data_IF_749536140849
#
_entry.id   IF_749536140849
#
_cell.length_a   1.000
_cell.length_b   1.000
_cell.length_c   1.000
_cell.angle_alpha   90.00
_cell.angle_beta   90.00
_cell.angle_gamma   90.00
#
_symmetry.space_group_name_H-M   'P 1'
#
loop_
_entity.id
_entity.type
_entity.pdbx_description
1 polymer ?
#
# COMPACT_ATOMS: atom_id res chain seq x y z
N UNK A 1 18.37 9.54 8.84
CA UNK A 1 18.03 8.58 8.64
C UNK A 1 18.63 7.11 8.35
N UNK A 2 17.71 6.03 9.17
CA UNK A 2 18.67 4.84 9.55
C UNK A 2 18.62 3.42 8.61
N UNK A 3 19.29 3.44 7.51
CA UNK A 3 19.52 2.92 6.33
C UNK A 3 19.17 1.29 7.05
N UNK A 4 20.09 1.02 8.53
CA UNK A 4 19.94 -0.32 8.77
C UNK A 4 19.14 -0.86 9.73
N UNK A 5 18.35 -0.17 9.97
CA UNK A 5 16.71 0.01 10.72
C UNK A 5 15.72 -0.47 9.99
N UNK A 6 15.87 0.57 8.31
CA UNK A 6 15.22 0.25 7.56
C UNK A 6 14.90 -1.18 6.94
N UNK A 7 16.86 -2.03 6.73
CA UNK A 7 16.63 -2.90 6.14
C UNK A 7 16.21 -4.19 7.38
N UNK A 8 16.64 -3.98 8.38
CA UNK A 8 16.19 -4.86 9.71
C UNK A 8 14.84 -4.98 10.14
N UNK A 9 14.09 -3.54 9.71
CA UNK A 9 12.41 -3.68 10.05
C UNK A 9 11.48 -4.49 8.58
N UNK A 10 12.46 -4.33 7.66
CA UNK A 10 11.84 -5.11 6.57
C UNK A 10 12.23 -6.62 6.52
N UNK A 11 13.41 -7.15 6.89
CA UNK A 11 13.70 -8.72 6.87
C UNK A 11 12.83 -8.92 8.37
N UNK A 12 12.49 -8.43 9.38
CA UNK A 12 11.41 -8.92 10.63
C UNK A 12 10.48 -8.81 9.94
N UNK A 13 10.02 -7.85 9.06
CA UNK A 13 8.41 -7.96 8.54
C UNK A 13 8.37 -9.60 7.11
N UNK A 14 9.61 -9.37 6.53
CA UNK A 14 9.36 -10.79 5.63
C UNK A 14 9.55 -12.16 6.59
N UNK A 15 10.31 -11.82 7.66
CA UNK A 15 10.18 -13.07 8.47
C UNK A 15 8.86 -13.39 9.79
N UNK A 16 8.39 -12.25 10.24
CA UNK A 16 7.05 -12.76 10.98
C UNK A 16 5.66 -12.99 10.21
N UNK A 17 5.86 -12.47 8.89
CA UNK A 17 4.74 -13.06 7.97
C UNK A 17 5.20 -14.00 7.06
N UNK A 18 6.39 -14.74 7.40
CA UNK A 18 6.69 -15.72 5.98
C UNK A 18 6.20 -15.33 4.76
N UNK A 19 7.14 -13.92 4.70
CA UNK A 19 6.28 -13.69 2.93
C UNK A 19 7.34 -13.98 2.47
N UNK A 20 7.00 -14.05 0.58
CA UNK A 20 7.82 -14.76 -0.42
C UNK A 20 8.60 -13.33 -0.63
N UNK A 21 9.56 -13.39 -0.20
CA UNK A 21 10.87 -12.29 -0.68
C UNK A 21 11.20 -12.04 -2.07
N UNK A 22 11.19 -11.43 -2.51
CA UNK A 22 11.16 -10.91 -4.39
C UNK A 22 12.02 -9.59 -4.46
N UNK A 23 12.74 -9.49 -3.63
CA UNK A 23 13.88 -8.19 -3.45
C UNK A 23 14.88 -8.69 -4.40
N UNK A 24 15.73 -7.59 -5.04
CA UNK A 24 16.67 -7.81 -5.55
C UNK A 24 17.64 -6.48 -5.18
N UNK A 25 18.92 -6.92 -5.38
CA UNK A 25 19.98 -5.46 -5.40
C UNK A 25 19.51 -5.13 -6.69
N UNK A 26 18.93 -3.83 -6.84
CA UNK A 26 18.59 -3.04 -8.23
C UNK A 26 19.60 -1.31 -8.20
N UNK A 27 20.67 -2.12 -8.85
CA UNK A 27 21.80 -0.93 -8.99
C UNK A 27 21.42 0.32 -10.04
N UNK A 28 20.76 1.17 -9.48
CA UNK A 28 19.94 2.08 -10.96
C UNK A 28 21.44 3.04 -10.51
N UNK A 29 22.14 3.41 -12.02
CA UNK A 29 22.94 4.24 -11.85
C UNK A 29 22.62 5.33 -11.40
N UNK A 30 23.51 6.68 -10.60
CA UNK A 30 22.78 8.04 -10.09
C UNK A 30 22.44 7.54 -8.76
N UNK A 31 21.87 6.83 -8.08
CA UNK A 31 22.03 6.69 -6.45
C UNK A 31 21.30 5.52 -6.53
N UNK A 32 21.86 4.90 -4.68
CA UNK A 32 22.03 3.73 -4.48
C UNK A 32 20.42 3.52 -4.17
N UNK A 33 19.23 3.78 -4.74
CA UNK A 33 18.19 2.93 -4.68
C UNK A 33 17.78 1.66 -3.98
N UNK A 34 17.72 1.66 -3.02
CA UNK A 34 17.17 0.13 -2.64
C UNK A 34 15.65 -0.09 -2.81
N UNK A 35 15.48 -1.61 -3.26
CA UNK A 35 13.80 -2.07 -3.53
C UNK A 35 13.48 -3.22 -3.20
N UNK A 36 13.06 -3.15 -1.77
CA UNK A 36 12.28 -4.21 -1.06
C UNK A 36 11.18 -5.10 -2.03
N UNK A 37 11.07 -5.98 -1.81
CA UNK A 37 9.53 -6.47 -2.47
C UNK A 37 9.34 -7.98 -1.99
N UNK A 38 8.20 -8.16 -1.64
CA UNK A 38 7.49 -8.89 -0.86
C UNK A 38 6.60 -9.42 -1.38
N UNK A 39 5.79 -10.70 -1.43
CA UNK A 39 4.19 -11.02 -1.57
C UNK A 39 3.74 -11.94 -1.03
N UNK A 40 2.22 -11.79 -0.47
CA UNK A 40 1.65 -13.43 0.11
C UNK A 40 0.16 -13.98 -0.68
N UNK A 41 0.13 -15.17 -0.15
CA UNK A 41 -0.98 -15.08 -1.04
C UNK A 41 -1.94 -15.30 0.89
N UNK A 42 -3.30 -14.26 0.59
CA UNK A 42 -4.12 -14.50 1.53
C UNK A 42 -5.62 -14.60 1.36
N UNK A 43 -5.65 -15.88 1.77
CA UNK A 43 -7.13 -16.11 1.18
C UNK A 43 -7.26 -16.16 -0.45
N UNK A 44 -6.09 -16.40 -1.18
CA UNK A 44 -6.71 -16.23 -2.28
C UNK A 44 -6.23 -14.79 -3.11
N UNK A 45 -6.01 -13.88 -2.13
CA UNK A 45 -5.60 -12.63 -2.47
C UNK A 45 -3.91 -12.35 -2.92
N UNK A 46 -3.43 -12.62 -3.77
CA UNK A 46 -1.93 -11.71 -4.08
C UNK A 46 -1.86 -10.60 -3.47
N UNK A 47 -1.41 -9.96 -2.28
CA UNK A 47 -0.53 -8.97 -2.05
C UNK A 47 0.86 -8.82 -2.48
N UNK A 48 1.10 -7.50 -3.11
CA UNK A 48 2.50 -7.10 -3.07
C UNK A 48 2.75 -6.49 -2.70
N UNK A 49 3.78 -6.17 -1.79
CA UNK A 49 4.58 -5.52 -1.12
C UNK A 49 5.56 -4.55 -1.45
N UNK A 50 5.94 -3.55 -1.33
CA UNK A 50 7.16 -2.67 -2.08
C UNK A 50 7.58 -1.88 -1.02
N UNK A 51 8.72 -1.38 -0.81
CA UNK A 51 9.27 -0.66 -0.11
C UNK A 51 10.51 -0.01 -0.43
N UNK A 52 10.86 1.28 -1.11
CA UNK A 52 11.77 1.70 -1.66
C UNK A 52 12.73 3.03 -0.77
N UNK A 53 14.07 2.85 -0.71
CA UNK A 53 14.76 3.93 0.31
C UNK A 53 15.56 4.10 -0.65
N UNK A 54 16.64 5.39 -0.72
CA UNK A 54 17.50 6.20 -1.33
C UNK A 54 18.92 5.72 -0.05
N UNK A 55 20.08 4.60 -0.53
CA UNK A 55 21.26 4.80 0.84
C UNK A 55 22.00 6.44 0.46
N UNK A 56 21.40 6.79 -0.80
CA UNK A 56 22.80 8.12 -1.17
C UNK A 56 22.20 9.47 -0.87
N UNK A 57 21.76 9.88 0.59
CA UNK A 57 21.12 11.33 0.45
C UNK A 57 22.11 11.58 1.47
N UNK A 58 23.52 11.84 1.33
CA UNK A 58 24.71 12.44 1.55
C UNK A 58 24.92 13.83 1.16
N UNK A 59 24.13 14.06 0.19
CA UNK A 59 24.27 15.56 -0.46
C UNK A 59 22.99 16.21 -1.16
N UNK A 60 22.37 16.75 -0.61
CA UNK A 60 21.35 17.81 -1.69
C UNK A 60 20.19 17.25 -2.95
N UNK A 61 20.43 16.26 -2.98
CA UNK A 61 19.89 15.57 -4.08
C UNK A 61 18.25 14.91 -4.18
N UNK A 62 17.15 15.78 -3.99
CA UNK A 62 15.70 15.47 -4.18
C UNK A 62 15.69 14.53 -5.36
N UNK A 63 16.13 13.24 -5.04
CA UNK A 63 15.66 12.62 -6.50
C UNK A 63 14.05 12.48 -5.50
N UNK A 64 12.88 12.62 -6.89
CA UNK A 64 11.63 12.13 -6.75
C UNK A 64 11.49 10.71 -7.04
N UNK A 65 11.79 10.11 -5.31
CA UNK A 65 11.28 8.46 -5.24
C UNK A 65 9.62 9.03 -5.14
N UNK A 66 8.81 8.22 -5.76
CA UNK A 66 7.41 8.27 -6.22
C UNK A 66 6.96 7.56 -4.43
N UNK A 67 6.45 6.68 -4.61
CA UNK A 67 5.28 6.01 -3.26
C UNK A 67 7.09 5.43 -3.00
N UNK A 68 7.06 5.56 -1.08
CA UNK A 68 7.93 4.70 -0.59
C UNK A 68 7.56 3.34 -0.31
N UNK A 69 5.91 3.19 -0.14
CA UNK A 69 5.77 2.32 0.69
C UNK A 69 4.59 2.23 -0.39
N UNK A 70 4.10 1.28 -1.16
CA UNK A 70 3.09 0.34 -1.67
C UNK A 70 2.60 -0.91 -1.57
N UNK A 71 1.47 -0.96 -0.52
CA UNK A 71 0.57 -2.52 -0.51
C UNK A 71 -0.06 -2.68 -2.05
N UNK A 72 -0.44 -3.47 -2.46
CA UNK A 72 -1.03 -3.96 -3.55
C UNK A 72 -1.58 -5.02 -3.83
N UNK A 73 -2.82 -5.12 -4.51
CA UNK A 73 -3.22 -6.71 -4.38
C UNK A 73 -4.77 -6.21 -5.50
N UNK A 74 -4.50 -6.75 -6.41
CA UNK A 74 -5.43 -7.17 -7.65
C UNK A 74 -6.76 -7.93 -7.05
N UNK A 75 -7.69 -7.53 -7.80
CA UNK A 75 -9.25 -7.73 -7.07
C UNK A 75 -10.42 -7.66 -8.14
N UNK A 76 -11.05 -8.84 -8.19
CA UNK A 76 -12.63 -8.37 -9.24
C UNK A 76 -13.63 -7.82 -8.17
N UNK A 77 -14.41 -7.09 -8.70
CA UNK A 77 -15.51 -6.32 -8.38
C UNK A 77 -16.74 -6.72 -8.43
N UNK A 78 -17.54 -6.77 -7.74
CA UNK A 78 -19.12 -7.01 -7.67
C UNK A 78 -20.18 -6.47 -8.82
N UNK A 79 -19.31 -5.08 -8.44
CA UNK A 79 -20.05 -4.17 -9.49
C UNK A 79 -18.95 -3.17 -9.98
N UNK A 80 -18.88 -1.93 -11.09
CA UNK A 80 -18.07 -0.91 -11.09
C UNK A 80 -17.76 0.04 -10.20
N UNK A 81 -16.96 -0.08 -8.97
CA UNK A 81 -17.07 1.17 -8.33
C UNK A 81 -15.54 1.53 -7.62
N UNK A 82 -15.24 2.60 -7.47
CA UNK A 82 -13.58 3.11 -6.85
C UNK A 82 -13.94 3.20 -5.47
N UNK A 83 -13.24 3.58 -4.85
CA UNK A 83 -12.67 4.22 -3.69
C UNK A 83 -11.64 4.86 -3.53
N UNK A 84 -11.52 6.47 -2.93
CA UNK A 84 -10.70 7.05 -2.72
C UNK A 84 -10.44 7.45 -1.03
N UNK A 85 -9.45 6.81 -0.70
CA UNK A 85 -9.61 7.86 1.19
C UNK A 85 -8.03 8.27 1.47
N UNK A 86 -7.94 9.65 2.04
CA UNK A 86 -6.59 10.52 2.19
C UNK A 86 -6.88 10.96 3.89
N UNK A 87 -6.20 11.47 4.11
CA UNK A 87 -6.26 12.28 5.11
C UNK A 87 -6.27 13.80 4.99
N UNK A 88 -7.34 14.13 5.56
CA UNK A 88 -8.30 15.94 5.61
C UNK A 88 -6.96 16.53 5.26
N UNK A 89 -6.85 17.72 4.57
CA UNK A 89 -5.85 18.67 4.84
C UNK A 89 -5.68 19.14 6.35
N UNK A 90 -4.73 19.78 6.80
CA UNK A 90 -4.27 20.07 8.34
C UNK A 90 -5.33 21.75 7.97
N UNK A 91 -5.19 22.53 7.14
CA UNK A 91 -7.21 23.79 6.97
C UNK A 91 -8.06 22.87 7.19
N UNK A 92 -8.64 21.68 6.17
CA UNK A 92 -9.52 21.03 6.58
C UNK A 92 -10.09 20.63 8.40
N UNK A 93 -9.21 20.19 8.66
CA UNK A 93 -9.42 19.60 10.13
C UNK A 93 -9.37 20.46 10.79
N UNK A 94 -8.85 21.32 11.28
CA UNK A 94 -8.67 23.08 11.91
C UNK A 94 -9.89 23.82 11.94
N UNK A 95 -10.16 23.60 10.46
CA UNK A 95 -11.59 25.04 10.49
C UNK A 95 -12.87 24.04 10.42
N UNK A 96 -13.19 23.34 9.68
CA UNK A 96 -14.04 22.41 9.04
C UNK A 96 -14.77 21.14 9.45
N UNK A 97 -13.97 20.14 10.10
CA UNK A 97 -14.26 18.57 10.14
C UNK A 97 -14.03 18.38 11.15
N UNK A 98 -15.00 17.61 12.11
CA UNK A 98 -14.76 16.30 13.14
C UNK A 98 -14.19 15.19 12.67
N UNK A 99 -14.29 14.76 11.41
CA UNK A 99 -13.63 13.65 10.36
C UNK A 99 -12.34 13.93 10.37
N UNK A 100 -11.57 12.84 10.24
CA UNK A 100 -10.35 13.47 10.35
C UNK A 100 -9.53 12.91 8.04
N UNK A 101 -10.80 11.56 7.95
CA UNK A 101 -10.41 11.05 6.53
C UNK A 101 -11.18 12.07 5.76
N UNK A 102 -11.12 11.88 4.45
CA UNK A 102 -11.72 12.11 3.49
C UNK A 102 -12.46 10.87 2.52
N UNK A 103 -13.29 10.49 2.55
CA UNK A 103 -13.66 8.95 1.77
C UNK A 103 -14.76 9.35 0.70
N UNK A 104 -13.96 8.98 -0.82
CA UNK A 104 -14.93 9.68 -2.14
C UNK A 104 -15.13 7.96 -2.79
N UNK A 105 -16.20 7.45 -2.65
CA UNK A 105 -16.85 6.53 -3.26
C UNK A 105 -18.42 5.93 -3.93
N UNK A 106 -17.97 5.63 -5.20
CA UNK A 106 -19.39 5.38 -5.89
C UNK A 106 -20.16 4.60 -5.60
N UNK A 107 -19.42 3.47 -4.05
CA UNK A 107 -20.90 3.11 -4.13
C UNK A 107 -21.08 2.86 -2.38
N UNK A 108 -22.07 3.92 -1.79
CA UNK A 108 -22.09 4.42 0.21
C UNK A 108 -22.04 2.92 0.32
N UNK A 109 -22.38 1.94 -0.03
CA UNK A 109 -22.60 0.89 1.01
C UNK A 109 -21.03 0.13 1.68
N UNK A 110 -19.88 0.38 0.62
CA UNK A 110 -18.40 0.19 0.62
C UNK A 110 -17.95 0.46 1.79
N UNK A 111 -18.61 2.08 2.04
CA UNK A 111 -18.08 3.24 2.98
C UNK A 111 -18.18 2.11 4.27
N UNK A 112 -19.46 1.76 4.62
CA UNK A 112 -19.28 1.47 6.20
C UNK A 112 -19.12 -0.35 6.35
N UNK A 113 -17.90 -0.64 5.62
CA UNK A 113 -17.85 -1.80 5.54
C UNK A 113 -16.25 -1.49 5.89
N UNK A 114 -15.59 -0.40 5.72
CA UNK A 114 -14.66 0.12 5.79
C UNK A 114 -14.09 0.32 7.46
N UNK A 115 -12.69 0.09 7.85
CA UNK A 115 -12.06 -0.19 8.91
C UNK A 115 -11.66 1.46 9.17
N UNK A 116 -12.99 1.98 9.37
CA UNK A 116 -12.78 3.37 10.01
C UNK A 116 -10.69 3.87 10.84
N UNK A 117 -11.24 3.50 12.26
CA UNK A 117 -10.29 3.64 13.01
C UNK A 117 -9.00 3.17 12.87
N UNK A 118 -8.74 2.13 12.26
CA UNK A 118 -7.62 1.45 12.05
C UNK A 118 -6.54 1.90 10.86
N UNK A 119 -7.69 2.61 9.95
CA UNK A 119 -7.36 3.69 8.82
C UNK A 119 -6.70 4.81 9.34
N UNK A 120 -7.15 5.25 9.95
CA UNK A 120 -6.94 6.80 11.10
C UNK A 120 -5.64 6.72 11.82
N UNK A 121 -5.49 5.38 12.29
CA UNK A 121 -4.74 5.27 13.14
C UNK A 121 -3.36 5.00 12.26
N UNK A 122 -3.19 4.21 11.10
CA UNK A 122 -2.48 4.46 10.17
C UNK A 122 -2.05 5.66 9.40
N UNK A 123 -2.90 6.89 8.92
CA UNK A 123 -3.02 7.59 8.85
C UNK A 123 -1.93 8.67 9.97
N UNK A 124 -2.01 8.23 10.94
CA UNK A 124 -0.91 8.89 12.44
C UNK A 124 0.64 8.96 11.33
N UNK A 125 1.17 7.65 11.09
CA UNK A 125 2.09 7.31 10.74
C UNK A 125 2.89 7.95 9.48
N UNK A 126 1.87 8.32 8.58
CA UNK A 126 2.07 8.33 7.08
C UNK A 126 0.87 9.42 6.81
N UNK A 127 1.10 10.99 6.91
CA UNK A 127 -0.05 12.21 7.02
C UNK A 127 -0.56 12.16 5.66
N UNK A 128 0.18 11.41 4.67
CA UNK A 128 0.03 11.40 3.30
C UNK A 128 -0.78 10.08 2.79
N UNK A 129 -1.05 9.21 3.73
CA UNK A 129 -1.40 7.93 3.17
C UNK A 129 -2.90 8.21 2.35
N UNK A 130 -2.59 7.38 1.08
CA UNK A 130 -3.65 6.73 -0.01
C UNK A 130 -4.35 5.21 -0.39
N UNK A 131 -5.15 5.14 0.69
CA UNK A 131 -5.71 4.14 0.11
C UNK A 131 -6.57 3.97 -0.76
N UNK A 132 -6.91 2.97 -2.00
CA UNK A 132 -7.85 3.31 -3.09
C UNK A 132 -8.49 2.09 -3.83
N UNK A 133 -9.21 2.05 -4.60
CA UNK A 133 -9.85 1.28 -5.29
C UNK A 133 -10.04 1.54 -6.94
N UNK A 134 -8.93 1.31 -7.50
CA UNK A 134 -9.09 1.62 -9.02
C UNK A 134 -8.68 0.25 -9.85
N UNK A 135 -8.46 1.48 -11.21
CA UNK A 135 -7.85 0.53 -12.24
C UNK A 135 -6.58 0.65 -12.51
N UNK A 136 -5.67 -0.06 -12.31
CA UNK A 136 -4.24 -0.03 -12.41
C UNK A 136 -3.33 0.82 -13.66
N UNK A 137 -2.82 1.90 -13.28
CA UNK A 137 -2.77 2.63 -14.43
C UNK A 137 -0.94 2.74 -14.51
N UNK A 138 -0.48 1.88 -13.92
CA UNK A 138 1.33 2.43 -14.11
C UNK A 138 1.81 1.08 -14.61
N UNK A 139 2.57 1.35 -15.37
CA UNK A 139 3.70 0.59 -15.97
C UNK A 139 4.93 -0.23 -15.35
N UNK A 140 4.88 0.12 -13.69
CA UNK A 140 5.78 -0.30 -13.10
C UNK A 140 5.96 -1.64 -12.57
N UNK A 141 4.44 -2.33 -11.60
CA UNK A 141 4.44 -3.54 -11.15
C UNK A 141 4.22 -4.61 -12.35
N UNK A 142 4.94 -5.39 -12.78
CA UNK A 142 5.51 -6.54 -13.68
C UNK A 142 4.43 -7.62 -13.34
N UNK A 143 3.79 -7.79 -12.46
CA UNK A 143 2.86 -8.44 -11.58
C UNK A 143 1.76 -8.38 -11.95
N UNK A 144 1.08 -7.00 -12.18
CA UNK A 144 -0.36 -6.45 -12.15
C UNK A 144 -0.52 -6.16 -13.73
N UNK A 145 -1.47 -6.74 -14.18
CA UNK A 145 -1.83 -6.26 -15.52
C UNK A 145 -2.62 -4.48 -15.63
N UNK A 146 -2.29 -4.12 -16.78
CA UNK A 146 -2.56 -2.34 -16.50
C UNK A 146 -4.00 -2.72 -17.09
N UNK A 147 -4.73 -1.75 -16.31
CA UNK A 147 -6.84 -1.68 -16.41
C UNK A 147 -6.99 -2.61 -15.51
N UNK A 148 -6.06 -3.38 -14.87
CA UNK A 148 -6.71 -4.31 -13.38
C UNK A 148 -7.17 -3.30 -12.42
N UNK A 149 -8.43 -3.76 -11.65
CA UNK A 149 -9.29 -3.61 -10.23
C UNK A 149 -7.95 -4.12 -9.42
N UNK A 150 -7.67 -2.79 -8.66
CA UNK A 150 -6.59 -3.07 -7.75
C UNK A 150 -6.93 -2.69 -6.10
N UNK A 151 -7.16 -3.03 -5.28
CA UNK A 151 -6.94 -2.49 -3.74
C UNK A 151 -5.60 -2.19 -3.59
N UNK A 152 -5.13 -0.39 -3.46
CA UNK A 152 -3.92 0.15 -3.06
C UNK A 152 -3.88 0.93 -1.73
N UNK A 153 -3.12 0.65 -1.10
CA UNK A 153 -2.40 1.67 0.03
C UNK A 153 -1.27 2.28 -0.31
N UNK A 154 -0.83 3.29 -0.52
CA UNK A 154 0.62 3.84 -1.33
C UNK A 154 0.61 5.30 -0.05
N UNK A 155 2.04 5.64 0.15
CA UNK A 155 2.56 6.60 0.99
C UNK A 155 4.20 7.49 0.39
N UNK A 156 4.20 8.37 0.57
CA UNK A 156 5.86 9.06 -0.15
C UNK A 156 6.58 9.01 1.23
N UNK A 157 5.86 8.63 2.54
CA UNK A 157 6.88 8.59 3.73
C UNK A 157 7.36 7.18 3.76
N UNK A 158 8.22 7.04 4.58
CA UNK A 158 9.37 5.85 4.81
C UNK A 158 8.99 5.25 6.17
N UNK A 159 8.29 3.95 5.95
CA UNK A 159 8.61 3.23 7.15
C UNK A 159 9.60 3.61 8.15
N UNK A 160 9.90 4.01 9.34
CA UNK A 160 10.81 3.98 10.36
C UNK A 160 10.87 2.98 11.23
N UNK A 161 9.76 2.28 11.49
CA UNK A 161 9.20 1.55 12.67
C UNK A 161 8.98 0.50 11.91
N UNK A 162 9.28 -0.86 12.81
CA UNK A 162 8.26 -2.75 12.59
C UNK A 162 7.08 -2.06 12.33
N UNK A 163 6.55 -1.52 13.06
CA UNK A 163 4.71 -1.52 13.51
C UNK A 163 4.21 -0.87 12.21
N UNK A 164 4.71 0.50 11.43
CA UNK A 164 4.14 1.21 10.29
C UNK A 164 4.77 0.13 9.57
N UNK A 165 5.21 -0.94 9.16
CA UNK A 165 4.48 -2.15 8.00
C UNK A 165 3.76 -3.09 8.63
N UNK A 166 3.75 -3.34 9.78
CA UNK A 166 2.41 -4.13 10.64
C UNK A 166 1.53 -3.91 10.43
N UNK A 167 1.50 -2.13 10.90
CA UNK A 167 -0.10 -1.76 11.27
C UNK A 167 -0.83 -1.60 9.61
N UNK A 168 0.03 -1.31 8.91
CA UNK A 168 -0.23 -1.16 7.35
C UNK A 168 -0.48 -1.85 6.67
N UNK A 169 -0.13 -3.25 6.96
CA UNK A 169 -0.27 -4.43 6.74
C UNK A 169 -2.24 -5.48 7.28
N UNK A 170 -2.10 -5.09 8.41
CA UNK A 170 -3.24 -5.60 9.19
C UNK A 170 -4.63 -4.86 8.47
N UNK A 171 -4.05 -3.09 8.08
CA UNK A 171 -5.19 -2.72 7.45
C UNK A 171 -5.81 -3.37 6.28
N UNK A 172 -4.85 -3.20 5.58
CA UNK A 172 -4.84 -4.16 3.82
C UNK A 172 -5.70 -5.35 3.90
N UNK A 173 -5.27 -6.31 4.78
CA UNK A 173 -5.63 -7.43 5.44
C UNK A 173 -7.63 -7.44 5.94
N UNK A 174 -7.56 -6.61 6.29
CA UNK A 174 -8.99 -6.07 7.16
C UNK A 174 -10.01 -5.28 6.22
N UNK A 175 -9.22 -4.99 5.38
CA UNK A 175 -10.34 -4.19 4.23
C UNK A 175 -10.65 -5.62 3.29
N UNK A 176 -9.67 -6.10 2.83
CA UNK A 176 -9.46 -7.23 2.07
C UNK A 176 -10.80 -8.30 2.45
N UNK A 177 -10.67 -8.95 3.80
CA UNK A 177 -11.89 -9.34 4.96
C UNK A 177 -13.45 -8.80 4.55
N UNK A 178 -13.14 -7.75 5.08
CA UNK A 178 -14.41 -7.50 5.30
C UNK A 178 -15.16 -7.16 3.48
N UNK A 179 -14.87 -6.45 2.48
CA UNK A 179 -15.40 -6.50 1.70
C UNK A 179 -15.35 -7.81 0.78
N UNK A 180 -14.28 -8.81 0.87
CA UNK A 180 -14.70 -10.26 0.28
C UNK A 180 -16.33 -10.64 1.36
N UNK A 181 -15.76 -10.64 2.63
CA UNK A 181 -17.04 -11.19 3.30
C UNK A 181 -18.58 -10.71 2.88
N UNK A 182 -18.64 -9.40 2.17
CA UNK A 182 -19.49 -8.69 1.84
C UNK A 182 -19.86 -8.34 0.16
N UNK A 183 -19.77 -9.43 -0.34
CA UNK A 183 -19.20 -10.09 -1.61
C UNK A 183 -19.01 -8.86 -2.61
N UNK A 184 -18.42 -7.46 -1.97
CA UNK A 184 -17.75 -6.32 -2.83
C UNK A 184 -16.98 -6.90 -3.50
N UNK A 185 -15.84 -7.87 -3.13
CA UNK A 185 -14.63 -8.33 -3.93
C UNK A 185 -14.54 -9.54 -3.83
N UNK A 186 -13.81 -9.82 -5.09
CA UNK A 186 -13.13 -11.56 -5.29
C UNK A 186 -11.59 -11.55 -5.26
N UNK A 187 -10.56 -11.75 -5.21
CA UNK A 187 -10.10 -12.70 -5.74
C UNK A 187 -9.19 -12.54 -7.22
N UNK A 188 -8.73 -11.78 -7.80
CA UNK A 188 -8.18 -11.81 -9.42
C UNK A 188 -7.79 -12.80 -9.81
N UNK A 189 -8.26 -14.17 -10.67
CA UNK A 189 -7.39 -15.04 -10.89
C UNK A 189 -6.37 -14.52 -11.83
N UNK A 190 -5.10 -14.66 -11.27
CA UNK A 190 -4.02 -14.45 -11.88
C UNK A 190 -4.01 -15.55 -13.02
N UNK A 191 -3.98 -14.90 -14.60
CA UNK A 191 -3.34 -15.81 -15.06
C UNK A 191 -1.94 -15.56 -15.13
N UNK A 192 -1.05 -16.27 -14.03
CA UNK A 192 0.04 -17.13 -14.24
C UNK A 192 0.63 -17.17 -16.06
N UNK A 193 0.94 -16.40 -16.17
CA UNK A 193 2.44 -16.36 -17.78
C UNK A 193 3.00 -17.10 -17.25
N UNK A 194 3.27 -18.59 -17.40
CA UNK A 194 4.21 -19.34 -16.91
C UNK A 194 5.18 -18.92 -17.98
N UNK A 195 6.46 -18.46 -17.63
CA UNK A 195 7.86 -18.36 -18.86
C UNK A 195 8.81 -19.47 -18.39
#
# INVERSE_FOLDING_TARGET
MNWRKIDDNWKSFVEDYNLKEESGENNYFYGKQELYRASEDFQGFYIHYENKFNKSAELGSSFRIGHRLTFVSPIELDQNWNLTMEKKSLWTRIFNSSEKLKIECSDKLVINLLPIDEIEFVTSFFPDLKLSVKKFDKFQNQYITYGQNVLMIETKYQPEEFEHLKKTREVMILILEKLKMNKKIKPAHNTVYSK
#
